data_IF_703645149233
#
_entry.id   IF_703645149233
#
_cell.length_a   1.000
_cell.length_b   1.000
_cell.length_c   1.000
_cell.angle_alpha   90.00
_cell.angle_beta   90.00
_cell.angle_gamma   90.00
#
_symmetry.space_group_name_H-M   'P 1'
#
loop_
_entity.id
_entity.type
_entity.pdbx_description
1 polymer ?
#
# COMPACT_ATOMS: atom_id res chain seq x y z
N UNK A 1 8.85 -28.62 56.62
CA UNK A 1 9.53 -28.14 55.44
C UNK A 1 9.98 -28.74 54.65
N UNK A 2 10.48 -29.57 53.96
CA UNK A 2 10.94 -30.26 53.43
C UNK A 2 10.50 -31.23 52.82
N UNK A 3 9.37 -32.07 53.15
CA UNK A 3 8.11 -32.31 52.48
C UNK A 3 7.13 -31.70 51.88
N UNK A 4 6.87 -30.57 52.35
CA UNK A 4 6.10 -29.68 51.29
C UNK A 4 6.29 -29.12 49.75
N UNK A 5 7.55 -29.50 49.91
CA UNK A 5 8.63 -28.73 48.80
C UNK A 5 8.59 -29.79 48.01
N UNK A 6 8.85 -31.15 47.98
CA UNK A 6 9.08 -32.02 47.86
C UNK A 6 7.56 -32.62 47.12
N UNK A 7 6.30 -32.60 48.07
CA UNK A 7 5.01 -32.40 47.83
C UNK A 7 4.60 -31.41 46.46
N UNK A 8 5.06 -30.60 46.13
CA UNK A 8 4.90 -29.46 45.22
C UNK A 8 5.79 -29.56 43.53
N UNK A 9 6.93 -29.61 43.99
CA UNK A 9 7.40 -30.63 42.59
C UNK A 9 7.10 -31.76 42.04
N UNK A 10 6.40 -32.73 43.23
CA UNK A 10 5.45 -33.84 42.50
C UNK A 10 3.94 -33.60 41.94
N UNK A 11 3.84 -32.54 42.43
CA UNK A 11 2.58 -32.30 41.93
C UNK A 11 2.94 -31.06 40.60
N UNK A 12 3.89 -30.67 40.49
CA UNK A 12 4.10 -29.80 38.71
C UNK A 12 4.87 -30.89 38.35
N UNK A 13 4.97 -31.88 38.39
CA UNK A 13 5.93 -33.05 36.92
C UNK A 13 4.23 -33.60 36.64
N UNK A 14 3.08 -34.00 37.30
CA UNK A 14 1.58 -34.74 37.14
C UNK A 14 0.99 -34.02 36.54
N UNK A 15 1.37 -32.39 36.11
CA UNK A 15 -0.24 -31.33 35.13
C UNK A 15 1.23 -31.84 33.54
N UNK A 16 2.02 -32.54 33.60
CA UNK A 16 2.51 -32.09 32.13
C UNK A 16 2.27 -33.72 31.42
N UNK A 17 1.54 -34.37 31.42
CA UNK A 17 0.82 -35.38 30.65
C UNK A 17 -0.18 -35.03 29.15
N UNK A 18 0.43 -33.86 28.53
CA UNK A 18 -0.15 -33.89 27.43
C UNK A 18 0.06 -35.19 26.46
N UNK A 19 -1.64 -35.72 26.47
CA UNK A 19 -1.96 -36.57 25.66
C UNK A 19 -1.02 -36.81 24.25
N UNK A 20 0.11 -37.41 23.76
CA UNK A 20 0.83 -37.78 22.46
C UNK A 20 -0.02 -39.27 21.80
N UNK A 21 -0.10 -38.93 21.05
CA UNK A 21 -0.12 -40.41 19.79
C UNK A 21 1.06 -41.00 19.94
N UNK A 22 1.06 -41.90 19.38
CA UNK A 22 2.33 -43.07 19.33
C UNK A 22 3.81 -42.48 18.72
N UNK A 23 4.19 -41.72 18.14
CA UNK A 23 4.64 -40.76 17.50
C UNK A 23 5.21 -39.04 17.72
N UNK A 24 4.64 -39.24 19.28
CA UNK A 24 5.42 -37.94 20.70
C UNK A 24 4.66 -36.49 19.48
N UNK A 25 3.91 -36.31 19.15
CA UNK A 25 3.18 -34.92 18.43
C UNK A 25 1.65 -34.44 19.60
N UNK A 26 1.35 -33.39 19.81
CA UNK A 26 0.50 -33.07 20.44
C UNK A 26 -0.46 -32.89 19.43
N UNK A 27 -1.91 -33.74 20.51
CA UNK A 27 -3.00 -33.31 19.87
C UNK A 27 -3.77 -32.15 19.85
N UNK A 28 -3.45 -31.17 18.42
CA UNK A 28 -4.58 -30.24 18.03
C UNK A 28 -5.80 -30.73 17.66
N UNK A 29 -7.04 -30.17 18.43
CA UNK A 29 -8.21 -30.62 17.75
C UNK A 29 -8.32 -29.73 16.69
N UNK A 30 -8.30 -30.55 16.28
CA UNK A 30 -8.70 -29.79 14.26
C UNK A 30 -10.27 -29.66 14.56
N UNK A 31 -11.07 -28.89 14.78
CA UNK A 31 -12.28 -27.92 14.56
C UNK A 31 -12.32 -28.47 13.10
N UNK A 32 -12.92 -29.83 12.34
CA UNK A 32 -14.11 -29.30 11.06
C UNK A 32 -13.12 -28.94 10.19
N UNK A 33 -12.29 -29.76 10.03
CA UNK A 33 -11.97 -29.90 7.88
C UNK A 33 -13.18 -30.86 7.18
N UNK A 34 -13.97 -29.75 6.83
CA UNK A 34 -14.84 -30.10 5.53
C UNK A 34 -13.71 -30.65 4.49
N UNK A 35 -13.83 -31.27 4.05
CA UNK A 35 -12.72 -32.03 3.12
C UNK A 35 -13.42 -30.99 2.03
N UNK A 36 -13.27 -29.72 1.46
CA UNK A 36 -13.49 -29.71 -0.01
C UNK A 36 -12.48 -30.14 -0.63
N UNK A 37 -13.19 -30.83 -1.52
CA UNK A 37 -12.26 -31.54 -2.82
C UNK A 37 -11.49 -30.84 -3.46
N UNK A 38 -10.38 -29.96 -3.44
CA UNK A 38 -10.33 -29.05 -4.20
C UNK A 38 -10.03 -30.16 -6.09
N UNK A 39 -10.49 -29.80 -6.62
CA UNK A 39 -10.61 -30.49 -7.86
C UNK A 39 -9.15 -29.84 -8.23
N UNK A 40 -8.19 -30.52 -8.74
CA UNK A 40 -6.94 -30.44 -9.12
C UNK A 40 -7.19 -29.20 -10.34
N UNK A 41 -7.31 -28.21 -10.00
CA UNK A 41 -7.09 -26.99 -11.16
C UNK A 41 -6.10 -27.87 -12.19
N UNK A 42 -6.83 -27.95 -13.56
CA UNK A 42 -6.34 -28.68 -14.77
C UNK A 42 -4.60 -27.20 -14.65
N UNK A 43 -3.76 -27.81 -15.00
CA UNK A 43 -2.65 -27.27 -15.38
C UNK A 43 -2.58 -26.31 -16.60
N UNK A 44 -3.05 -25.01 -16.34
CA UNK A 44 -3.29 -24.24 -17.29
C UNK A 44 -2.20 -24.12 -18.61
N UNK A 45 -2.03 -24.61 -19.91
CA UNK A 45 -0.79 -24.91 -20.16
C UNK A 45 -0.67 -22.91 -21.11
N UNK A 46 1.25 -23.39 -20.22
CA UNK A 46 0.91 -21.50 -20.61
C UNK A 46 1.00 -21.44 -22.07
N UNK A 47 0.24 -20.84 -22.24
CA UNK A 47 -0.22 -20.08 -23.61
C UNK A 47 0.68 -19.31 -23.73
N UNK A 48 1.58 -19.71 -24.94
CA UNK A 48 3.01 -19.36 -25.35
C UNK A 48 3.14 -17.82 -24.55
N UNK A 49 4.28 -17.55 -23.68
CA UNK A 49 4.73 -16.82 -22.92
C UNK A 49 5.50 -16.09 -23.92
N UNK A 50 4.90 -15.14 -25.22
CA UNK A 50 5.60 -14.37 -25.74
C UNK A 50 5.26 -13.17 -24.90
N UNK A 51 6.70 -13.22 -24.12
CA UNK A 51 6.69 -11.99 -23.37
C UNK A 51 7.26 -10.62 -24.35
N UNK A 52 6.00 -10.12 -24.30
CA UNK A 52 5.68 -9.12 -25.29
C UNK A 52 6.84 -7.92 -25.06
N UNK A 53 7.69 -8.05 -26.44
CA UNK A 53 8.75 -7.53 -25.91
C UNK A 53 9.02 -5.91 -25.43
N UNK A 54 9.93 -6.00 -24.51
CA UNK A 54 9.70 -4.94 -23.21
C UNK A 54 9.37 -3.70 -23.48
N UNK A 55 8.11 -2.81 -23.24
CA UNK A 55 7.79 -2.01 -23.64
C UNK A 55 9.00 -1.40 -22.99
N UNK A 56 9.31 -0.03 -24.01
CA UNK A 56 10.56 1.03 -23.33
C UNK A 56 9.71 1.48 -22.31
N UNK A 57 10.25 1.43 -20.60
CA UNK A 57 9.26 2.24 -19.50
C UNK A 57 9.29 3.66 -20.71
N UNK A 58 8.14 3.95 -20.04
CA UNK A 58 7.71 5.52 -20.76
C UNK A 58 7.87 6.58 -20.34
N UNK A 59 8.46 5.75 -19.18
CA UNK A 59 8.91 6.74 -17.59
C UNK A 59 10.25 6.42 -17.61
N UNK A 60 11.43 6.79 -17.97
CA UNK A 60 13.00 6.21 -16.97
C UNK A 60 12.85 6.56 -16.22
N UNK A 61 12.66 5.54 -14.94
CA UNK A 61 12.73 5.25 -13.35
C UNK A 61 13.98 6.01 -12.93
N UNK A 62 14.87 5.81 -13.84
CA UNK A 62 16.72 6.41 -13.74
C UNK A 62 16.53 7.90 -13.61
N UNK A 63 15.68 8.46 -14.51
CA UNK A 63 15.93 10.14 -14.64
C UNK A 63 14.84 10.56 -13.00
N UNK A 64 13.69 9.68 -13.24
CA UNK A 64 13.01 10.62 -11.89
C UNK A 64 13.52 10.50 -10.72
N UNK A 65 14.61 9.40 -10.52
CA UNK A 65 15.62 9.53 -8.74
C UNK A 65 16.22 10.46 -8.94
N UNK A 66 17.08 11.05 -9.70
CA UNK A 66 18.34 12.04 -10.18
C UNK A 66 17.46 13.32 -9.56
N UNK A 67 16.12 13.45 -9.75
CA UNK A 67 15.39 15.07 -9.08
C UNK A 67 15.38 15.36 -7.72
N UNK A 68 15.53 16.95 -7.32
CA UNK A 68 15.55 16.92 -6.20
C UNK A 68 14.23 16.70 -5.22
N UNK A 69 13.82 16.94 -4.19
CA UNK A 69 12.30 16.76 -3.44
C UNK A 69 11.66 17.66 -3.77
N UNK A 70 11.91 18.74 -3.95
CA UNK A 70 11.15 20.02 -4.41
C UNK A 70 10.72 20.15 -6.08
N UNK A 71 11.49 19.74 -6.58
CA UNK A 71 11.47 18.84 -8.00
C UNK A 71 10.46 17.74 -8.14
N UNK A 72 10.27 16.81 -7.04
CA UNK A 72 9.67 15.57 -7.03
C UNK A 72 7.92 16.19 -7.11
N UNK A 73 7.94 17.64 -6.08
CA UNK A 73 6.63 18.08 -6.08
C UNK A 73 6.28 18.94 -6.84
N UNK A 74 7.17 19.40 -7.71
CA UNK A 74 6.96 20.03 -8.55
C UNK A 74 5.79 19.43 -9.94
N UNK A 75 7.23 18.34 -9.91
CA UNK A 75 6.40 17.06 -11.56
C UNK A 75 5.54 16.56 -10.88
N UNK A 76 5.10 16.31 -10.16
CA UNK A 76 3.86 15.66 -8.94
C UNK A 76 2.60 16.30 -9.43
N UNK A 77 2.73 17.87 -8.88
CA UNK A 77 1.52 18.66 -9.24
C UNK A 77 1.61 19.13 -11.04
N UNK A 78 2.42 19.35 -11.67
CA UNK A 78 1.86 19.05 -13.18
C UNK A 78 1.49 17.92 -13.61
N UNK A 79 2.12 16.72 -13.60
CA UNK A 79 1.47 15.43 -14.01
C UNK A 79 0.04 15.38 -13.51
N UNK A 80 -0.47 15.94 -12.27
CA UNK A 80 -1.87 15.77 -11.44
C UNK A 80 -2.59 17.34 -12.32
N UNK A 81 -2.14 17.66 -12.63
CA UNK A 81 -2.53 19.10 -13.89
C UNK A 81 -3.16 18.95 -15.21
N UNK A 82 -1.79 18.08 -15.95
CA UNK A 82 -2.09 17.37 -17.17
C UNK A 82 -3.19 16.30 -17.49
N UNK A 83 -3.63 15.74 -16.03
CA UNK A 83 -3.98 14.11 -15.85
C UNK A 83 -6.12 15.34 -15.31
N UNK A 84 -5.58 16.28 -15.36
CA UNK A 84 -7.17 16.90 -14.80
C UNK A 84 -7.28 17.60 -16.11
N UNK A 85 -6.30 18.37 -17.03
CA UNK A 85 -7.09 18.75 -18.44
C UNK A 85 -7.63 17.80 -19.04
N UNK A 86 -6.68 16.30 -19.20
CA UNK A 86 -6.97 15.30 -20.16
C UNK A 86 -8.46 15.04 -19.90
N UNK A 87 -9.28 14.92 -18.47
CA UNK A 87 -10.20 14.55 -17.97
C UNK A 87 -11.48 15.37 -18.37
N UNK A 88 -11.12 16.57 -18.55
CA UNK A 88 -11.83 17.68 -18.60
C UNK A 88 -11.73 17.68 -20.35
N UNK A 89 -10.96 17.76 -21.59
CA UNK A 89 -11.20 17.70 -22.58
C UNK A 89 -11.74 16.20 -23.28
N UNK A 90 -11.76 15.37 -22.54
CA UNK A 90 -12.42 13.77 -22.17
C UNK A 90 -14.65 14.36 -22.16
N UNK A 91 -14.17 14.66 -21.22
CA UNK A 91 -15.87 14.80 -20.87
C UNK A 91 -16.32 16.15 -21.94
N UNK A 92 -15.69 17.39 -22.71
CA UNK A 92 -16.11 17.85 -23.31
C UNK A 92 -16.00 16.88 -24.62
N UNK A 93 -15.69 15.61 -24.72
CA UNK A 93 -15.70 14.53 -26.22
C UNK A 93 -14.59 15.26 -26.97
N UNK A 94 -13.85 16.33 -26.72
CA UNK A 94 -12.39 16.58 -27.49
C UNK A 94 -11.16 14.54 -27.64
N UNK A 95 -10.83 15.56 -28.69
CA UNK A 95 -9.94 13.99 -29.42
C UNK A 95 -8.94 14.63 -28.49
N UNK A 96 -8.40 12.95 -27.64
CA UNK A 96 -7.34 12.61 -27.01
C UNK A 96 -6.43 11.56 -26.67
N UNK A 97 -5.56 11.50 -26.57
CA UNK A 97 -4.65 10.63 -26.96
C UNK A 97 -4.71 9.91 -25.75
N UNK A 98 -5.32 8.64 -25.54
CA UNK A 98 -5.94 7.65 -24.75
C UNK A 98 -4.25 6.97 -23.74
N UNK A 99 -2.93 7.02 -24.59
CA UNK A 99 -2.30 6.62 -23.93
C UNK A 99 -1.22 7.55 -22.78
N UNK A 100 -1.90 8.83 -22.95
CA UNK A 100 -1.08 9.70 -22.43
C UNK A 100 -1.55 9.64 -20.81
N UNK A 101 -2.77 9.07 -20.89
CA UNK A 101 -3.43 9.38 -19.26
C UNK A 101 -3.10 8.05 -18.58
N UNK A 102 -2.40 7.04 -18.96
CA UNK A 102 -1.51 5.75 -19.04
C UNK A 102 -0.06 6.47 -18.30
N UNK A 103 0.38 7.35 -18.97
CA UNK A 103 1.48 7.93 -19.08
C UNK A 103 1.67 8.92 -17.34
N UNK A 104 0.61 9.97 -17.58
CA UNK A 104 0.82 10.43 -16.48
C UNK A 104 0.43 9.84 -14.85
N UNK A 105 -0.82 8.52 -15.23
CA UNK A 105 -0.75 7.83 -14.22
C UNK A 105 0.72 6.71 -13.79
N UNK A 106 1.17 6.63 -14.36
CA UNK A 106 2.12 5.92 -14.16
C UNK A 106 3.61 7.07 -13.38
N UNK A 107 3.65 7.97 -13.96
CA UNK A 107 4.12 9.08 -13.31
C UNK A 107 4.38 9.41 -12.43
N UNK A 108 2.90 9.80 -11.54
CA UNK A 108 2.67 10.30 -10.32
C UNK A 108 2.75 8.91 -9.24
N UNK A 109 2.42 7.58 -10.02
CA UNK A 109 3.09 6.48 -8.82
C UNK A 109 4.38 6.28 -8.65
N UNK A 110 5.25 6.72 -9.96
CA UNK A 110 6.51 6.09 -9.79
C UNK A 110 7.10 7.46 -8.77
N UNK A 111 6.58 9.29 -8.74
CA UNK A 111 7.07 10.20 -8.20
C UNK A 111 6.78 9.89 -6.42
N UNK A 112 5.60 9.22 -6.06
CA UNK A 112 5.21 9.01 -4.79
C UNK A 112 5.96 7.79 -4.42
N UNK A 113 6.21 6.90 -5.17
CA UNK A 113 7.01 5.47 -5.13
C UNK A 113 8.70 6.17 -4.40
N UNK A 114 9.47 7.37 -5.17
CA UNK A 114 10.44 7.82 -4.99
C UNK A 114 10.39 8.21 -3.57
N UNK A 115 9.26 9.48 -3.01
CA UNK A 115 9.01 10.34 -2.00
C UNK A 115 9.04 9.06 -0.73
N UNK A 116 8.24 8.32 -1.14
CA UNK A 116 8.32 7.07 -0.17
C UNK A 116 9.33 6.48 0.51
N UNK A 117 10.01 6.31 -0.50
CA UNK A 117 11.85 5.60 -0.55
C UNK A 117 12.71 6.39 0.55
N UNK A 118 12.76 7.17 -0.09
CA UNK A 118 13.39 8.87 1.01
C UNK A 118 12.62 8.57 2.01
N UNK A 119 11.43 8.75 2.21
CA UNK A 119 10.95 8.68 3.72
C UNK A 119 11.44 7.15 4.46
N UNK A 120 11.51 6.35 3.68
CA UNK A 120 11.89 5.24 4.73
C UNK A 120 13.15 5.50 5.05
N UNK A 121 14.40 5.80 4.36
CA UNK A 121 15.69 5.98 4.12
C UNK A 121 15.67 7.00 5.33
N UNK A 122 14.83 8.10 5.39
CA UNK A 122 14.38 8.92 6.64
C UNK A 122 14.81 8.28 7.72
N UNK A 123 13.77 7.28 7.80
CA UNK A 123 13.68 6.51 9.18
C UNK A 123 12.14 7.01 9.41
N UNK A 124 11.57 7.29 8.69
CA UNK A 124 9.79 7.83 9.25
C UNK A 124 9.08 6.74 8.96
N UNK A 125 8.54 6.51 10.02
CA UNK A 125 7.38 5.10 9.95
C UNK A 125 6.02 5.12 9.11
N UNK A 126 5.53 4.21 9.14
CA UNK A 126 4.66 3.96 7.91
C UNK A 126 3.34 5.26 8.58
N UNK A 127 3.24 5.24 9.91
CA UNK A 127 1.61 5.86 10.39
C UNK A 127 2.26 7.59 10.84
N UNK A 128 3.09 7.83 10.64
CA UNK A 128 4.13 8.95 11.01
C UNK A 128 3.66 9.75 9.28
N UNK A 129 4.28 9.08 7.83
CA UNK A 129 4.08 9.60 6.98
C UNK A 129 2.77 10.04 6.44
N UNK A 130 1.58 9.03 7.16
CA UNK A 130 0.30 9.03 6.65
C UNK A 130 -0.20 10.60 7.35
N UNK A 131 -0.17 10.21 8.75
CA UNK A 131 -0.52 11.72 9.77
C UNK A 131 0.40 12.93 8.86
N UNK A 132 1.24 13.29 8.49
CA UNK A 132 1.69 14.07 7.49
C UNK A 132 0.95 14.12 6.50
N UNK A 133 0.91 13.46 5.49
CA UNK A 133 -0.63 13.36 4.39
C UNK A 133 -1.18 13.95 4.43
N UNK A 134 -2.00 13.60 6.12
CA UNK A 134 -3.38 13.93 6.61
C UNK A 134 -3.59 15.18 6.96
N UNK A 135 -2.37 15.34 7.42
CA UNK A 135 -1.83 16.96 8.30
C UNK A 135 -2.17 18.06 6.99
N UNK A 136 -1.05 17.86 5.72
CA UNK A 136 -1.49 18.45 4.74
C UNK A 136 -2.18 18.60 4.28
N UNK A 137 -3.42 17.58 4.31
CA UNK A 137 -4.77 17.64 3.25
C UNK A 137 -5.27 18.63 4.36
N UNK A 138 -5.35 18.27 5.42
CA UNK A 138 -6.49 19.29 6.45
C UNK A 138 -5.78 20.96 6.91
N UNK A 139 -4.46 21.08 6.30
CA UNK A 139 -4.25 22.12 5.98
C UNK A 139 -4.40 23.17 5.25
N UNK A 140 -4.16 22.11 4.09
CA UNK A 140 -5.10 23.01 2.80
C UNK A 140 -6.58 23.69 2.74
N UNK A 141 -7.16 22.29 3.48
CA UNK A 141 -8.41 23.02 3.75
C UNK A 141 -9.27 23.90 4.39
N UNK A 142 -8.41 24.20 5.59
CA UNK A 142 -8.15 25.12 6.10
C UNK A 142 -8.31 26.50 6.02
N UNK A 143 -7.02 26.86 4.87
CA UNK A 143 -7.20 28.01 3.92
C UNK A 143 -8.07 28.27 2.90
N UNK A 144 -8.68 27.09 2.91
CA UNK A 144 -10.04 27.48 2.18
C UNK A 144 -11.08 27.20 2.75
N UNK A 145 -11.53 26.88 4.25
CA UNK A 145 -12.32 27.46 4.88
C UNK A 145 -12.31 28.62 5.17
N UNK A 146 -11.17 29.24 5.33
CA UNK A 146 -10.58 30.64 5.98
C UNK A 146 -10.71 31.98 4.84
N UNK A 147 -10.32 31.11 3.72
CA UNK A 147 -11.00 32.06 2.12
C UNK A 147 -12.60 32.29 1.86
N UNK A 148 -13.48 31.22 2.22
CA UNK A 148 -14.40 31.41 2.30
C UNK A 148 -15.24 32.41 3.37
N UNK A 149 -14.45 32.97 4.50
CA UNK A 149 -15.23 33.53 5.37
C UNK A 149 -14.57 35.23 4.92
N UNK A 150 -13.70 35.31 3.75
CA UNK A 150 -13.11 36.38 3.08
C UNK A 150 -13.53 37.13 1.95
N UNK A 151 -14.57 36.36 1.83
CA UNK A 151 -15.63 37.14 0.73
C UNK A 151 -16.41 38.50 1.58
N UNK A 152 -15.98 39.79 1.45
CA UNK A 152 -16.79 40.42 1.71
C UNK A 152 -18.38 40.57 1.30
N UNK A 153 -18.92 40.33 2.09
CA UNK A 153 -20.49 40.33 1.57
C UNK A 153 -20.81 41.93 1.05
N UNK A 154 -21.16 41.72 -0.28
CA UNK A 154 -21.75 42.87 -1.28
C UNK A 154 -22.76 42.99 -0.28
N UNK A 155 -22.68 44.38 0.28
CA UNK A 155 -23.82 44.47 1.24
C UNK A 155 -25.13 45.06 0.24
N UNK A 156 -25.85 44.40 -0.71
CA UNK A 156 -27.26 44.73 -0.77
C UNK A 156 -28.14 45.32 -0.07
#
# INVERSE_FOLDING_TARGET
>A
ALNAILALVLLSELVSTREVNALGRPMTMTRGAMARTVMPMSKVMPRGLEVPQARKALTDAKELRKLNDDQILDELAESQRKLLVLRMQQGSRQEVKTHEFRLNKKKIAQLKGIQRERSIEAGVSRREYRKAEDKAYYGMDLLKRMRKFEQPKDDE
#
